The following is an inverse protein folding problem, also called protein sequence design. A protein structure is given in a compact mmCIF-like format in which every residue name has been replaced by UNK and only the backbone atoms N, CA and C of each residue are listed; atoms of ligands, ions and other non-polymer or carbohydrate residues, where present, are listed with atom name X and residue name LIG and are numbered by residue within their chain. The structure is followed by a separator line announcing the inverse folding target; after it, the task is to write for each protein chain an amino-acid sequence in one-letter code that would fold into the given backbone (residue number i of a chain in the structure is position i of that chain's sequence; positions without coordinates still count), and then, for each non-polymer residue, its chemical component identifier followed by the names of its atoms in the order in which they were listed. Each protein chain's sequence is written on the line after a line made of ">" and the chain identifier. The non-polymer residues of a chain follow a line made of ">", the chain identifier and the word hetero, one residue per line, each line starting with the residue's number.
data_IF_106199520126
#
_entry.id   IF_106199520126
#
_cell.length_a   1.000
_cell.length_b   1.000
_cell.length_c   1.000
_cell.angle_alpha   90.00
_cell.angle_beta   90.00
_cell.angle_gamma   90.00
#
_symmetry.space_group_name_H-M   'P 1'
#
loop_
_entity.id
_entity.type
_entity.pdbx_description
1 polymer ?
#
# COMPACT_ATOMS: atom_id res chain seq x y z
N UNK A 1 -1.40 3.39 10.06
CA UNK A 1 -1.65 2.64 8.91
C UNK A 1 -2.75 2.72 8.77
N UNK A 2 -3.02 2.25 7.28
CA UNK A 2 -4.38 1.99 6.29
C UNK A 2 -4.61 0.71 6.71
N UNK A 3 -5.76 0.71 6.82
CA UNK A 3 -6.39 -1.12 7.06
C UNK A 3 -6.90 -1.45 5.73
N UNK A 4 -6.67 -2.54 5.39
CA UNK A 4 -6.80 -3.15 3.90
C UNK A 4 -8.08 -2.95 3.24
N UNK A 5 -9.13 -2.87 4.00
CA UNK A 5 -10.46 -2.19 3.27
C UNK A 5 -10.44 -1.10 3.07
N UNK A 6 -9.83 -0.11 3.47
CA UNK A 6 -9.42 1.31 3.25
C UNK A 6 -8.62 1.19 1.94
N UNK A 7 -7.63 0.57 1.87
CA UNK A 7 -6.63 0.73 1.23
C UNK A 7 -7.48 -0.18 -0.25
N UNK A 8 -8.01 -1.34 -0.46
CA UNK A 8 -8.88 -1.34 -1.61
C UNK A 8 -10.20 -0.70 -2.19
N UNK A 9 -10.64 0.16 -1.29
CA UNK A 9 -11.61 1.54 -1.52
C UNK A 9 -10.52 2.30 -2.20
N UNK A 10 -9.54 2.88 -1.76
CA UNK A 10 -8.34 3.90 -2.41
C UNK A 10 -8.13 3.19 -4.06
N UNK A 11 -7.62 1.88 -3.94
CA UNK A 11 -7.51 1.22 -5.09
C UNK A 11 -8.85 1.23 -6.04
N UNK A 12 -9.71 1.22 -5.80
CA UNK A 12 -10.77 1.18 -6.45
C UNK A 12 -11.65 2.32 -7.27
N UNK A 13 -10.89 3.80 -6.48
CA UNK A 13 -11.39 5.07 -7.26
C UNK A 13 -10.41 5.79 -7.32
N UNK A 14 -8.67 5.87 -6.64
CA UNK A 14 -8.03 6.55 -7.36
C UNK A 14 -7.78 6.79 -8.75
N UNK A 15 -7.24 7.84 -8.91
CA UNK A 15 -6.74 8.41 -10.16
C UNK A 15 -5.41 8.47 -10.23
N UNK A 16 -5.31 8.23 -11.78
CA UNK A 16 -3.39 8.08 -11.96
C UNK A 16 -2.79 9.83 -11.06
N UNK A 17 -1.41 9.51 -10.88
CA UNK A 17 -0.91 10.49 -9.94
C UNK A 17 -1.30 10.50 -8.30
N UNK A 18 -2.49 10.05 -7.94
CA UNK A 18 -3.19 9.92 -7.00
C UNK A 18 -2.28 9.17 -6.00
N UNK A 19 -2.15 9.54 -4.60
CA UNK A 19 -0.65 8.80 -3.46
C UNK A 19 -2.05 8.36 -2.64
N UNK A 20 -1.82 7.45 -1.73
CA UNK A 20 -1.62 6.97 -0.39
C UNK A 20 -0.63 6.64 0.30
N UNK A 21 -0.40 7.31 1.92
CA UNK A 21 0.18 6.66 2.33
C UNK A 21 -0.40 5.38 3.03
N UNK A 22 0.25 4.57 3.02
CA UNK A 22 -0.48 2.99 3.62
C UNK A 22 0.03 2.42 4.99
N UNK A 23 1.58 2.88 4.97
CA UNK A 23 2.20 2.83 6.39
C UNK A 23 3.16 3.97 6.67
N UNK A 24 3.31 4.57 7.99
CA UNK A 24 4.65 5.32 8.69
C UNK A 24 4.86 4.31 9.28
N UNK A 25 6.61 4.43 9.40
CA UNK A 25 7.41 3.48 10.30
C UNK A 25 8.55 2.59 9.53
N UNK A 26 9.21 1.29 9.92
CA UNK A 26 10.04 0.56 9.74
C UNK A 26 8.99 -0.52 8.39
N UNK A 27 8.96 -0.80 7.87
CA UNK A 27 7.87 -1.49 6.75
C UNK A 27 8.63 -2.82 7.07
N UNK A 28 9.97 -3.24 7.16
CA UNK A 28 10.41 -4.39 7.10
C UNK A 28 10.40 -4.66 8.32
N UNK A 29 10.81 -4.33 9.39
CA UNK A 29 10.74 -4.51 11.28
C UNK A 29 8.83 -4.65 11.29
N UNK A 30 8.38 -4.18 10.99
CA UNK A 30 6.54 -3.72 11.38
C UNK A 30 5.98 -4.98 10.99
N UNK A 31 6.10 -5.97 9.80
CA UNK A 31 6.02 -6.50 9.31
C UNK A 31 5.99 -7.71 9.91
N UNK A 32 7.23 -8.07 10.39
CA UNK A 32 8.25 -9.37 10.69
C UNK A 32 7.89 -10.13 12.27
N UNK A 33 7.22 -11.14 12.38
CA UNK A 33 6.61 -11.89 13.56
C UNK A 33 7.64 -11.52 15.07
N UNK A 34 8.91 -11.39 14.55
CA UNK A 34 9.65 -11.56 15.84
C UNK A 34 10.19 -10.12 16.22
N UNK A 35 10.15 -9.19 15.76
CA UNK A 35 10.51 -7.75 15.89
C UNK A 35 9.53 -6.95 15.66
N UNK A 36 8.54 -7.04 15.09
CA UNK A 36 7.45 -6.33 15.13
C UNK A 36 6.92 -5.93 16.46
N UNK A 37 6.28 -4.25 16.40
CA UNK A 37 6.13 -4.04 18.04
C UNK A 37 4.92 -4.03 17.74
N UNK A 38 3.83 -4.38 16.52
CA UNK A 38 2.65 -4.57 16.53
C UNK A 38 2.49 -6.31 16.83
N UNK A 39 1.36 -5.99 17.41
CA UNK A 39 0.11 -7.54 17.93
C UNK A 39 0.07 -8.19 16.44
N UNK A 40 -0.30 -9.44 16.96
CA UNK A 40 -0.23 -10.56 15.42
C UNK A 40 -1.57 -10.22 14.75
N UNK A 41 -2.45 -9.36 14.88
CA UNK A 41 -3.50 -9.19 13.99
C UNK A 41 -3.09 -8.08 13.06
N UNK A 42 -2.72 -7.18 13.76
CA UNK A 42 -2.24 -5.60 13.30
C UNK A 42 -1.05 -5.99 12.12
N UNK A 43 0.23 -6.60 12.66
CA UNK A 43 1.32 -7.10 11.76
C UNK A 43 0.50 -8.21 10.55
N UNK A 44 -0.67 -9.13 10.63
CA UNK A 44 -0.67 -9.70 9.42
C UNK A 44 -1.65 -8.95 8.62
N UNK A 45 -2.05 -8.05 9.37
CA UNK A 45 -2.77 -6.90 8.54
C UNK A 45 -1.77 -5.60 7.36
N UNK A 46 -1.02 -5.31 7.89
CA UNK A 46 0.16 -4.77 7.37
C UNK A 46 0.93 -5.31 6.08
N UNK A 47 1.12 -7.10 6.60
CA UNK A 47 1.64 -7.63 5.69
C UNK A 47 0.80 -8.04 4.19
N UNK A 48 -0.53 -8.28 4.13
CA UNK A 48 -1.48 -7.99 3.59
C UNK A 48 -1.93 -6.68 2.73
N UNK A 49 -1.42 -5.62 3.10
CA UNK A 49 -1.31 -4.52 2.45
C UNK A 49 -0.23 -4.47 1.67
N UNK A 50 0.93 -4.45 2.38
CA UNK A 50 2.25 -4.42 1.82
C UNK A 50 2.27 -5.88 0.82
N UNK A 51 1.83 -6.93 0.66
CA UNK A 51 1.50 -7.87 -0.30
C UNK A 51 1.02 -7.26 -1.44
N UNK A 52 -0.39 -6.44 -1.22
CA UNK A 52 -0.78 -6.33 -2.35
C UNK A 52 -0.63 -5.20 -3.16
N UNK A 53 -0.05 -4.13 -2.21
CA UNK A 53 0.71 -2.62 -2.84
C UNK A 53 1.82 -3.12 -3.54
N UNK A 54 2.92 -3.86 -3.31
CA UNK A 54 4.27 -4.91 -3.89
C UNK A 54 3.34 -5.63 -5.30
N UNK A 55 2.37 -6.61 -5.40
CA UNK A 55 1.66 -7.31 -6.17
C UNK A 55 1.30 -6.54 -6.94
N UNK A 56 0.52 -5.26 -6.80
CA UNK A 56 0.03 -4.41 -7.85
C UNK A 56 0.99 -3.26 -8.74
N UNK A 57 2.33 -3.16 -7.73
CA UNK A 57 3.64 -2.82 -8.79
C UNK A 57 4.05 -3.46 -9.51
N UNK A 58 3.78 -4.90 -9.43
CA UNK A 58 4.77 -5.69 -10.11
C UNK A 58 4.05 -5.84 -11.42
N UNK A 59 3.09 -5.59 -11.22
CA UNK A 59 2.11 -5.55 -12.31
C UNK A 59 1.57 -3.92 -13.10
N UNK A 60 2.55 -3.00 -12.80
CA UNK A 60 2.22 -1.82 -12.93
C UNK A 60 1.15 -0.93 -12.80
N UNK A 61 0.51 -1.46 -11.86
CA UNK A 61 -0.63 -0.64 -11.35
C UNK A 61 -0.43 0.53 -10.82
N UNK A 62 0.69 0.34 -9.65
CA UNK A 62 0.83 1.28 -8.80
C UNK A 62 2.13 1.40 -9.16
N UNK A 63 3.19 2.63 -8.74
CA UNK A 63 4.48 3.11 -8.15
C UNK A 63 4.29 2.88 -6.68
N UNK A 64 5.83 2.22 -5.86
CA UNK A 64 5.48 2.57 -4.55
C UNK A 64 7.02 3.80 -4.38
N UNK A 65 6.42 4.58 -3.14
CA UNK A 65 7.36 5.14 -2.90
C UNK A 65 7.73 5.40 -1.98
N UNK A 66 8.81 6.14 -1.07
CA UNK A 66 9.74 5.53 0.48
C UNK A 66 9.93 7.31 0.69
N UNK A 67 8.90 8.11 2.04
CA UNK A 67 9.52 9.12 1.97
C UNK A 67 10.05 9.49 3.22
N UNK A 68 10.53 9.99 3.77
CA UNK A 68 11.69 10.23 4.93
C UNK A 68 10.25 11.71 5.34
N UNK A 69 9.99 11.02 6.67
CA UNK A 69 8.81 12.18 7.44
C UNK A 69 9.22 13.22 8.85
N UNK A 70 10.61 12.14 9.25
CA UNK A 70 11.42 12.28 10.25
C UNK A 70 12.21 11.55 10.50
N UNK A 71 13.32 11.41 11.49
CA UNK A 71 14.37 11.13 11.66
C UNK A 71 14.40 9.85 11.80
N UNK A 72 13.61 8.88 12.34
CA UNK A 72 12.84 7.61 12.68
C UNK A 72 11.67 7.42 11.77
N UNK A 73 10.90 7.92 11.15
CA UNK A 73 9.88 8.06 10.13
C UNK A 73 9.56 7.79 8.85
N UNK A 74 9.58 6.73 8.27
CA UNK A 74 9.23 6.75 6.52
C UNK A 74 7.84 6.45 6.47
N UNK A 75 7.42 7.21 5.71
CA UNK A 75 6.23 6.93 5.04
C UNK A 75 6.36 6.19 4.06
N UNK A 76 5.40 5.02 3.69
CA UNK A 76 5.32 4.06 2.73
C UNK A 76 4.13 4.54 1.69
N UNK A 77 4.07 4.78 0.35
CA UNK A 77 3.41 5.54 -0.42
C UNK A 77 2.68 4.66 -1.91
N UNK A 78 1.63 4.78 -2.11
CA UNK A 78 1.16 3.82 -3.08
C UNK A 78 0.66 5.05 -4.01
N UNK A 79 0.95 4.98 -5.15
CA UNK A 79 1.16 6.03 -6.37
C UNK A 79 -0.04 5.36 -7.69
N UNK A 80 -1.07 5.88 -7.98
CA UNK A 80 -1.90 5.37 -8.86
C UNK A 80 -1.03 5.72 -10.38
N UNK A 81 -0.52 4.55 -10.78
CA UNK A 81 -0.21 4.91 -12.28
C UNK A 81 -0.84 4.49 -13.03
N UNK A 82 -1.81 3.32 -13.21
CA UNK A 82 -2.53 3.26 -14.25
C UNK A 82 -4.10 2.39 -13.73
N UNK A 83 -5.25 3.78 -14.14
CA UNK A 83 -6.24 2.82 -13.62
C UNK A 83 -6.76 1.83 -14.84
N UNK A 84 -7.36 0.99 -14.42
CA UNK A 84 -7.74 -0.02 -14.87
C UNK A 84 -9.35 0.21 -15.70
N UNK A 85 -9.26 1.11 -16.88
CA UNK A 85 -10.52 0.89 -17.46
C UNK A 85 -11.45 0.17 -17.65
N UNK A 86 -12.17 -0.13 -17.00
CA UNK A 86 -12.97 -1.60 -17.75
C UNK A 86 -13.57 -0.86 -19.33
N UNK A 87 -13.14 -1.42 -19.95
CA UNK A 87 -13.26 -1.19 -21.41
C UNK A 87 -14.47 -1.60 -21.81
N UNK A 88 -15.59 -0.82 -21.58
CA UNK A 88 -17.16 -1.00 -21.87
C UNK A 88 -17.02 -1.90 -22.78
N UNK A 89 -17.54 -3.33 -22.32
CA UNK A 89 -17.79 -4.51 -23.25
C UNK A 89 -18.80 -3.96 -24.56
N UNK A 90 -18.11 -3.99 -25.74
CA UNK A 90 -18.78 -3.92 -26.60
C UNK A 90 -19.73 -5.66 -27.12
N UNK A 91 -20.78 -5.51 -26.97
CA UNK A 91 -21.77 -6.15 -28.63
C UNK A 91 -23.35 -5.96 -27.39
#
# INVERSE_FOLDING_TARGET
>A
MLHERGFLAWIARAAPGERVAYHEGHLVCDRAPRISPFAEPARCELDRVAGLAMTLADTGHLLLAQGRVADDRVAYFAIMATRRTVKGGRQ
#
